data_IF_743094235852
#
_entry.id   IF_743094235852
#
_cell.length_a   1.000
_cell.length_b   1.000
_cell.length_c   1.000
_cell.angle_alpha   90.00
_cell.angle_beta   90.00
_cell.angle_gamma   90.00
#
_symmetry.space_group_name_H-M   'P 1'
#
loop_
_entity.id
_entity.type
_entity.pdbx_description
1 polymer ?
#
# COMPACT_ATOMS: atom_id res chain seq x y z
N UNK A 1 -32.88 44.31 -35.10
CA UNK A 1 -34.00 44.39 -34.34
C UNK A 1 -34.84 43.41 -34.50
N UNK A 2 -35.15 42.15 -33.67
CA UNK A 2 -34.39 42.01 -32.58
C UNK A 2 -34.54 40.55 -31.49
N UNK A 3 -33.70 39.89 -31.15
CA UNK A 3 -32.79 39.85 -30.24
C UNK A 3 -31.94 38.39 -29.80
N UNK A 4 -31.05 38.52 -29.27
CA UNK A 4 -30.29 37.20 -29.14
C UNK A 4 -30.75 36.25 -28.05
N UNK A 5 -31.16 34.80 -27.99
CA UNK A 5 -31.34 34.21 -27.81
C UNK A 5 -30.37 33.16 -26.69
N UNK A 6 -29.87 33.88 -25.32
CA UNK A 6 -28.94 33.18 -24.75
C UNK A 6 -29.49 32.22 -23.51
N UNK A 7 -29.38 31.03 -23.96
CA UNK A 7 -29.78 30.24 -22.96
C UNK A 7 -28.88 29.28 -21.89
N UNK A 8 -28.45 29.99 -20.83
CA UNK A 8 -27.34 29.77 -19.97
C UNK A 8 -28.11 29.04 -18.58
N UNK A 9 -28.42 27.84 -18.80
CA UNK A 9 -28.68 26.82 -17.55
C UNK A 9 -28.82 25.59 -17.53
N UNK A 10 -27.69 24.59 -17.24
CA UNK A 10 -28.02 23.57 -16.59
C UNK A 10 -26.07 22.69 -16.34
N UNK A 11 -25.75 23.01 -15.11
CA UNK A 11 -26.61 22.50 -14.03
C UNK A 11 -25.96 21.27 -13.34
N UNK A 12 -24.91 22.44 -11.76
CA UNK A 12 -24.23 21.14 -11.68
C UNK A 12 -24.32 19.55 -11.73
N UNK A 13 -23.30 19.12 -12.08
CA UNK A 13 -23.34 17.49 -11.75
C UNK A 13 -22.53 16.83 -10.77
N UNK A 14 -23.35 17.14 -9.84
CA UNK A 14 -22.94 16.95 -8.56
C UNK A 14 -23.47 15.14 -8.72
N UNK A 15 -22.74 14.25 -8.91
CA UNK A 15 -22.76 13.06 -9.11
C UNK A 15 -22.67 12.13 -7.21
N UNK A 16 -23.54 12.92 -6.72
CA UNK A 16 -24.26 12.31 -5.50
C UNK A 16 -24.85 10.88 -5.86
N UNK A 17 -23.91 10.19 -5.87
CA UNK A 17 -24.73 8.45 -6.40
C UNK A 17 -25.05 8.64 -5.00
N UNK A 18 -26.48 7.33 -4.93
CA UNK A 18 -27.26 7.76 -3.91
C UNK A 18 -27.30 6.57 -2.51
N UNK A 19 -27.88 7.37 -1.50
CA UNK A 19 -27.26 6.46 -0.23
C UNK A 19 -28.17 5.38 -0.48
N UNK A 20 -27.44 4.04 -0.15
CA UNK A 20 -27.43 2.74 0.15
C UNK A 20 -27.42 2.95 2.05
N UNK A 21 -27.62 1.65 3.29
CA UNK A 21 -27.18 2.36 4.18
C UNK A 21 -25.80 1.14 4.34
N UNK A 22 -24.38 2.33 3.45
CA UNK A 22 -23.35 2.15 3.03
C UNK A 22 -22.62 2.04 4.26
N UNK A 23 -21.85 0.47 5.22
CA UNK A 23 -20.96 0.21 5.53
C UNK A 23 -19.78 0.16 4.62
N UNK A 24 -18.85 0.95 5.20
CA UNK A 24 -17.52 1.50 4.17
C UNK A 24 -17.07 0.03 3.87
N UNK A 25 -16.85 0.48 2.63
CA UNK A 25 -16.18 -1.01 1.46
C UNK A 25 -14.92 -1.01 1.72
N UNK A 26 -13.85 -1.96 1.71
CA UNK A 26 -12.40 -2.29 1.69
C UNK A 26 -12.28 -1.34 0.16
N UNK A 27 -13.00 -1.43 -0.42
CA UNK A 27 -12.74 -1.29 -2.16
C UNK A 27 -13.22 0.45 -1.97
N UNK A 28 -14.06 1.20 -1.27
CA UNK A 28 -13.89 2.34 -1.15
C UNK A 28 -12.53 2.89 -0.44
N UNK A 29 -12.11 2.27 0.29
CA UNK A 29 -10.86 2.45 0.88
C UNK A 29 -9.47 2.63 -0.10
N UNK A 30 -9.65 1.63 -0.84
CA UNK A 30 -8.39 1.53 -1.89
C UNK A 30 -8.98 2.70 -3.13
N UNK A 31 -9.94 2.68 -3.31
CA UNK A 31 -9.96 4.23 -4.47
C UNK A 31 -9.67 5.75 -3.91
N UNK A 32 -9.97 5.69 -2.39
CA UNK A 32 -9.68 6.51 -1.74
C UNK A 32 -8.39 7.29 -1.96
N UNK A 33 -7.71 6.32 -1.83
CA UNK A 33 -6.13 5.84 -1.73
C UNK A 33 -5.34 6.04 -3.53
N UNK A 34 -6.14 5.75 -4.02
CA UNK A 34 -6.15 5.45 -5.62
C UNK A 34 -6.28 7.14 -6.39
N UNK A 35 -7.79 7.79 -5.59
CA UNK A 35 -8.05 9.23 -5.95
C UNK A 35 -6.66 10.14 -5.37
N UNK A 36 -6.16 10.00 -4.08
CA UNK A 36 -4.92 10.53 -3.43
C UNK A 36 -6.51 11.52 -2.12
N UNK A 37 -7.66 10.69 -2.09
CA UNK A 37 -8.41 11.68 -1.20
C UNK A 37 -8.16 11.11 0.33
N UNK A 38 -7.27 11.90 0.99
CA UNK A 38 -6.65 11.50 2.35
C UNK A 38 -8.00 12.47 3.32
N UNK A 39 -9.23 13.06 2.77
CA UNK A 39 -9.67 13.27 4.04
C UNK A 39 -10.69 11.59 4.05
N UNK A 40 -10.94 11.22 3.02
CA UNK A 40 -11.86 10.06 2.95
C UNK A 40 -10.66 8.63 3.10
N UNK A 41 -9.91 8.42 3.09
CA UNK A 41 -8.82 7.89 3.76
C UNK A 41 -8.63 7.72 5.14
N UNK A 42 -8.52 9.15 5.92
CA UNK A 42 -8.26 9.45 7.41
C UNK A 42 -9.45 8.52 7.71
N UNK A 43 -10.81 8.91 7.16
CA UNK A 43 -12.56 8.47 8.05
C UNK A 43 -12.58 7.13 7.52
N UNK A 44 -12.08 6.49 6.31
CA UNK A 44 -12.69 4.81 6.03
C UNK A 44 -11.53 4.75 7.03
N UNK A 45 -10.04 4.57 7.29
CA UNK A 45 -9.32 3.89 8.43
C UNK A 45 -9.91 3.85 9.63
N UNK A 46 -10.75 4.70 9.63
CA UNK A 46 -10.85 5.32 11.41
C UNK A 46 -12.04 4.48 12.04
N UNK A 47 -13.17 4.00 10.72
CA UNK A 47 -14.37 3.77 10.68
C UNK A 47 -13.98 2.25 11.28
N UNK A 48 -13.08 1.37 11.53
CA UNK A 48 -13.08 0.00 11.94
C UNK A 48 -12.97 -1.09 10.91
N UNK A 49 -12.72 -0.79 9.54
CA UNK A 49 -12.65 -1.53 8.53
C UNK A 49 -11.53 -2.82 8.65
N UNK A 50 -11.89 -4.26 8.34
CA UNK A 50 -10.48 -4.50 8.11
C UNK A 50 -9.69 -4.44 7.07
N UNK A 51 -8.65 -3.70 7.37
CA UNK A 51 -7.45 -2.85 6.94
C UNK A 51 -6.46 -4.11 5.88
N UNK A 52 -6.69 -5.62 6.52
CA UNK A 52 -6.03 -6.32 5.74
C UNK A 52 -6.54 -6.94 5.27
N UNK A 53 -8.01 -6.67 4.88
CA UNK A 53 -9.08 -7.09 3.61
C UNK A 53 -8.09 -6.77 2.32
N UNK A 54 -7.83 -7.72 1.36
CA UNK A 54 -7.06 -7.37 0.29
C UNK A 54 -8.16 -7.37 -0.96
N UNK A 55 -8.01 -6.43 -1.84
CA UNK A 55 -8.92 -6.24 -2.82
C UNK A 55 -8.48 -6.74 -4.12
N UNK A 56 -9.24 -7.30 -4.67
CA UNK A 56 -8.22 -8.17 -6.07
C UNK A 56 -6.72 -8.95 -5.30
N UNK A 57 -6.72 -8.83 -4.32
CA UNK A 57 -5.38 -9.44 -3.65
C UNK A 57 -4.17 -8.66 -3.16
N UNK A 58 -4.88 -7.54 -3.80
CA UNK A 58 -3.82 -5.93 -3.24
C UNK A 58 -4.39 -5.17 -1.61
N UNK A 59 -3.44 -5.39 -0.74
CA UNK A 59 -4.22 -4.71 0.46
C UNK A 59 -4.07 -3.18 0.37
N UNK A 60 -4.57 -2.31 1.38
CA UNK A 60 -4.72 -0.81 1.18
C UNK A 60 -3.29 -0.57 1.75
N UNK A 61 -2.88 -1.27 2.65
CA UNK A 61 -1.35 -0.81 3.14
C UNK A 61 -0.33 -0.55 1.83
N UNK A 62 -0.79 -2.47 1.31
CA UNK A 62 0.53 -2.29 0.27
C UNK A 62 -0.24 -1.55 -1.45
N UNK A 63 -1.06 -1.12 -0.96
CA UNK A 63 -1.65 0.20 -2.83
C UNK A 63 -0.74 1.55 -1.96
N UNK A 64 -0.98 2.29 -1.02
CA UNK A 64 -0.23 2.80 -0.10
C UNK A 64 1.14 2.64 -0.87
N UNK A 65 1.72 1.65 -0.43
CA UNK A 65 3.83 1.61 -1.18
C UNK A 65 3.67 1.39 -2.38
N UNK A 66 2.86 0.69 -3.55
CA UNK A 66 2.87 0.79 -4.48
C UNK A 66 2.80 2.49 -5.29
N UNK A 67 1.85 3.43 -4.38
CA UNK A 67 1.76 4.66 -4.86
C UNK A 67 2.89 5.44 -4.71
N UNK A 68 3.74 5.12 -3.54
CA UNK A 68 4.76 6.27 -2.88
C UNK A 68 4.14 6.77 -2.11
N UNK A 69 2.54 7.02 -1.46
CA UNK A 69 1.71 7.54 -0.36
C UNK A 69 2.14 6.87 0.76
N UNK A 70 3.66 7.86 1.48
CA UNK A 70 4.24 7.63 3.19
C UNK A 70 2.84 8.71 3.51
N UNK A 71 2.05 9.27 3.22
CA UNK A 71 0.84 9.85 4.21
C UNK A 71 0.16 8.68 4.54
N UNK A 72 -1.18 8.54 3.29
CA UNK A 72 -1.96 7.04 2.98
C UNK A 72 -1.02 6.13 4.22
N UNK A 73 -0.08 5.93 4.04
CA UNK A 73 0.87 4.63 5.03
C UNK A 73 0.89 5.16 6.57
N UNK A 74 0.96 6.38 6.87
CA UNK A 74 0.86 6.62 8.17
C UNK A 74 -0.08 6.30 8.86
N UNK A 75 -1.02 6.77 8.11
CA UNK A 75 -2.85 6.81 8.38
C UNK A 75 -3.15 5.31 8.56
N UNK A 76 -2.82 4.56 7.72
CA UNK A 76 -3.59 3.18 7.94
C UNK A 76 -2.69 2.31 8.74
N UNK A 77 -1.24 3.05 8.98
CA UNK A 77 -0.50 2.05 10.03
C UNK A 77 -0.98 2.35 11.51
N UNK A 78 -1.46 3.75 11.27
CA UNK A 78 -2.04 4.18 12.64
C UNK A 78 -2.99 3.97 13.45
N UNK A 79 -4.15 3.36 12.17
CA UNK A 79 -5.56 2.75 12.39
C UNK A 79 -5.16 0.90 11.72
N UNK A 80 -3.82 0.24 12.56
CA UNK A 80 -3.92 -0.83 12.82
C UNK A 80 -3.86 -1.94 11.57
N UNK A 81 -3.31 -1.18 10.34
CA UNK A 81 -2.87 -2.11 8.99
C UNK A 81 -2.55 -3.02 9.36
N UNK A 82 -1.96 -4.61 9.16
CA UNK A 82 -1.32 -5.73 8.74
C UNK A 82 -0.02 -5.04 7.88
N UNK A 83 0.92 -4.68 8.53
CA UNK A 83 2.38 -4.80 7.87
C UNK A 83 3.14 -5.73 7.59
N UNK A 84 2.84 -6.72 7.67
CA UNK A 84 3.21 -8.07 7.47
C UNK A 84 2.64 -8.92 6.34
N UNK A 85 1.12 -8.22 6.02
CA UNK A 85 0.19 -8.83 5.06
C UNK A 85 0.55 -9.07 3.95
N UNK A 86 0.73 -10.17 3.13
CA UNK A 86 1.43 -10.27 1.62
C UNK A 86 0.15 -9.88 0.51
N UNK A 87 0.94 -9.63 -0.32
CA UNK A 87 -0.18 -8.63 -0.85
C UNK A 87 0.28 -9.21 -2.63
N UNK A 88 -1.14 -9.38 -3.47
CA UNK A 88 -0.67 -9.33 -4.94
C UNK A 88 0.33 -7.69 -5.26
N UNK A 89 1.63 -8.07 -5.96
CA UNK A 89 2.00 -6.85 -6.97
C UNK A 89 1.44 -6.69 -8.26
N UNK A 90 2.08 -6.02 -9.05
CA UNK A 90 1.46 -5.79 -10.44
C UNK A 90 1.87 -6.91 -11.90
N UNK A 91 2.84 -7.66 -10.84
CA UNK A 91 3.10 -9.07 -11.50
C UNK A 91 2.33 -10.26 -10.99
N UNK A 92 1.21 -10.04 -10.33
CA UNK A 92 0.81 -11.47 -9.21
C UNK A 92 1.59 -11.95 -8.28
N UNK A 93 2.56 -11.65 -7.84
CA UNK A 93 3.48 -11.95 -6.91
C UNK A 93 3.32 -11.63 -5.22
N UNK A 94 3.44 -12.47 -4.43
CA UNK A 94 2.57 -11.98 -3.35
C UNK A 94 4.10 -11.75 -2.37
N UNK A 95 4.13 -10.50 -2.79
CA UNK A 95 4.97 -9.37 -1.53
C UNK A 95 4.52 -9.38 -0.44
N UNK A 96 5.51 -8.86 0.21
CA UNK A 96 5.36 -7.95 1.76
C UNK A 96 5.55 -6.48 1.22
N UNK A 97 4.94 -5.60 2.50
CA UNK A 97 4.67 -4.37 1.83
C UNK A 97 6.31 -3.86 1.95
N UNK A 98 7.08 -4.49 2.82
CA UNK A 98 8.60 -4.19 2.88
C UNK A 98 9.44 -4.65 1.52
N UNK A 99 9.08 -5.25 0.98
CA UNK A 99 9.42 -5.95 -0.19
C UNK A 99 9.56 -5.46 -1.32
N UNK A 100 7.88 -5.00 -1.48
CA UNK A 100 7.82 -3.76 -2.35
C UNK A 100 8.49 -2.86 -2.30
N UNK A 101 8.62 -1.80 -0.82
CA UNK A 101 9.52 -0.57 -1.07
C UNK A 101 10.40 -0.72 -1.34
N UNK A 102 11.74 -1.75 -1.01
CA UNK A 102 12.52 -2.12 -1.55
C UNK A 102 13.01 -2.30 -3.03
N UNK A 103 12.12 -2.90 -3.73
CA UNK A 103 11.87 -2.99 -4.84
C UNK A 103 11.70 -1.42 -5.96
N UNK A 104 10.68 -1.26 -5.63
CA UNK A 104 10.41 0.67 -5.95
C UNK A 104 11.61 1.74 -5.37
N UNK A 105 11.93 1.14 -4.18
CA UNK A 105 13.30 2.15 -4.17
C UNK A 105 13.04 3.05 -2.95
N UNK A 106 11.43 3.09 -2.42
CA UNK A 106 10.66 4.41 -1.42
C UNK A 106 11.67 4.21 -0.01
N UNK A 107 12.80 4.71 0.14
CA UNK A 107 13.26 4.44 1.59
C UNK A 107 12.27 5.23 2.84
N UNK A 108 11.75 6.29 2.80
CA UNK A 108 10.94 6.78 3.89
C UNK A 108 9.68 6.11 4.36
N UNK A 109 9.43 5.20 3.47
CA UNK A 109 8.30 4.43 3.37
C UNK A 109 8.96 2.95 4.17
N UNK A 110 10.06 2.31 3.81
CA UNK A 110 10.86 1.32 4.31
C UNK A 110 11.06 1.79 5.66
N UNK A 111 11.52 3.38 5.83
CA UNK A 111 12.35 3.37 7.25
C UNK A 111 11.25 3.64 8.30
N UNK A 112 9.88 3.91 7.54
CA UNK A 112 8.73 3.73 8.48
C UNK A 112 8.49 2.69 8.61
N UNK A 113 8.23 1.96 7.86
CA UNK A 113 7.78 0.42 7.68
C UNK A 113 8.74 -0.81 9.44
N UNK A 114 10.16 -0.16 8.64
CA UNK A 114 10.92 -0.87 9.99
C UNK A 114 10.48 0.00 11.46
N UNK A 115 10.70 1.59 11.63
CA UNK A 115 10.26 1.84 12.52
C UNK A 115 8.92 1.05 13.39
N UNK A 116 8.02 0.52 12.82
CA UNK A 116 6.67 0.30 13.00
C UNK A 116 6.76 -1.29 14.10
N UNK A 117 8.32 -1.96 13.35
CA UNK A 117 8.33 -3.22 13.46
C UNK A 117 7.89 -4.36 12.59
N UNK A 118 7.66 -4.14 11.18
CA UNK A 118 7.46 -4.62 10.19
C UNK A 118 9.07 -5.72 10.09
N UNK A 119 8.13 -7.16 10.14
CA UNK A 119 9.33 -8.70 9.60
C UNK A 119 10.25 -8.25 8.59
N UNK A 120 10.99 -8.76 9.16
CA UNK A 120 12.53 -8.55 8.34
C UNK A 120 12.79 -9.63 7.95
N UNK A 121 11.82 -11.27 8.38
CA UNK A 121 12.32 -12.80 8.10
C UNK A 121 11.30 -13.27 6.79
N UNK A 122 10.58 -12.29 6.55
CA UNK A 122 9.05 -12.91 5.79
C UNK A 122 9.64 -12.79 4.33
N UNK A 123 9.59 -14.44 4.22
CA UNK A 123 10.20 -14.62 2.45
C UNK A 123 8.92 -14.32 1.67
N UNK A 124 9.23 -14.23 0.25
CA UNK A 124 8.59 -14.52 -0.96
C UNK A 124 8.03 -15.76 -1.47
N UNK A 125 7.64 -15.96 -2.44
CA UNK A 125 7.66 -17.59 -3.09
C UNK A 125 8.40 -18.16 -3.27
N UNK A 126 9.68 -17.46 -3.86
CA UNK A 126 10.92 -17.58 -4.03
C UNK A 126 11.57 -18.46 -2.92
N UNK A 127 11.26 -18.22 -1.72
CA UNK A 127 12.04 -18.16 -0.23
C UNK A 127 13.05 -16.77 -0.21
N UNK A 128 12.95 -15.92 -0.99
CA UNK A 128 13.81 -14.96 -0.66
C UNK A 128 13.58 -13.70 0.56
N UNK A 129 13.95 -12.94 1.01
CA UNK A 129 14.10 -12.34 2.10
C UNK A 129 14.28 -10.97 1.22
N UNK A 130 14.13 -9.75 2.67
CA UNK A 130 14.12 -8.88 1.94
C UNK A 130 15.26 -8.27 1.90
N UNK A 131 16.35 -9.10 2.41
CA UNK A 131 17.83 -8.51 2.22
C UNK A 131 18.64 -9.20 0.83
N UNK A 132 17.43 -10.28 0.38
CA UNK A 132 18.15 -10.28 -0.49
C UNK A 132 17.47 -9.75 -1.77
N UNK A 133 16.01 -9.35 -1.78
CA UNK A 133 15.83 -8.27 -2.52
C UNK A 133 17.08 -6.90 -2.70
N UNK A 134 17.33 -6.24 -1.51
CA UNK A 134 18.43 -5.45 -1.24
C UNK A 134 19.49 -5.36 -1.88
N UNK A 135 20.46 -6.70 -1.93
CA UNK A 135 21.31 -6.62 -2.64
C UNK A 135 21.04 -7.01 -3.97
N UNK A 136 19.84 -7.70 -4.46
CA UNK A 136 19.86 -7.97 -6.26
C UNK A 136 19.56 -6.77 -7.00
N UNK A 137 18.90 -6.02 -6.41
CA UNK A 137 18.30 -4.49 -6.73
C UNK A 137 19.64 -3.27 -6.64
N UNK A 138 20.85 -4.02 -5.94
CA UNK A 138 21.64 -3.33 -5.46
C UNK A 138 21.94 -1.75 -4.91
N UNK A 139 20.90 -1.88 -4.02
CA UNK A 139 20.25 -1.09 -3.05
C UNK A 139 20.87 -1.07 -1.81
N UNK A 140 22.18 -0.71 -2.12
CA UNK A 140 23.30 0.04 -0.36
C UNK A 140 22.29 0.08 1.18
N UNK A 141 22.32 1.30 0.34
CA UNK A 141 21.30 2.34 1.87
C UNK A 141 20.09 1.38 2.22
N UNK A 142 19.73 0.28 1.63
CA UNK A 142 18.23 -0.73 2.34
C UNK A 142 18.81 -1.98 2.78
N UNK A 143 20.13 -2.44 2.53
CA UNK A 143 20.42 -3.70 2.86
C UNK A 143 21.68 -3.05 4.38
N UNK A 144 22.48 -1.70 4.12
CA UNK A 144 22.61 -0.90 5.65
C UNK A 144 21.75 -1.22 6.68
N UNK A 145 20.57 -0.26 6.61
CA UNK A 145 19.89 -0.77 7.32
C UNK A 145 19.01 -1.73 7.84
N UNK A 146 18.60 -2.54 6.85
CA UNK A 146 18.22 -4.33 7.03
C UNK A 146 19.51 -4.98 7.90
N UNK A 147 21.05 -4.55 7.67
CA UNK A 147 21.49 -5.48 8.65
C UNK A 147 21.45 -4.38 10.25
N UNK A 148 21.47 -3.39 10.10
CA UNK A 148 21.52 -2.51 11.51
C UNK A 148 20.14 -2.71 12.37
N UNK A 149 18.83 -3.17 12.06
CA UNK A 149 18.18 -3.83 12.13
C UNK A 149 17.86 -5.32 12.37
N UNK A 150 18.91 -5.72 12.43
CA UNK A 150 18.75 -7.32 13.12
C UNK A 150 18.25 -8.15 12.21
N UNK A 151 18.27 -8.08 10.45
CA UNK A 151 17.45 -8.98 9.43
C UNK A 151 18.03 -9.72 9.27
N UNK A 152 17.94 -11.30 9.24
CA UNK A 152 18.60 -12.49 9.18
C UNK A 152 19.22 -12.81 7.72
N UNK A 153 20.75 -12.63 8.42
CA UNK A 153 21.38 -12.79 6.90
C UNK A 153 21.61 -14.20 6.36
N UNK A 154 20.27 -14.32 5.37
CA UNK A 154 20.02 -15.47 4.62
C UNK A 154 19.70 -15.24 3.54
N UNK A 155 20.53 -15.28 2.65
CA UNK A 155 20.28 -15.10 1.29
C UNK A 155 20.63 -16.47 0.31
N UNK A 156 19.57 -17.25 1.48
CA UNK A 156 19.56 -18.45 0.53
C UNK A 156 18.08 -19.11 -0.02
N UNK A 157 18.07 -18.93 -1.89
CA UNK A 157 16.82 -19.80 -1.77
C UNK A 157 17.00 -21.06 -1.34
N UNK A 158 16.16 -21.28 -0.29
CA UNK A 158 16.58 -22.75 0.36
C UNK A 158 16.10 -23.77 -0.66
N UNK A 159 17.07 -25.00 -1.00
CA UNK A 159 17.55 -25.63 -1.63
C UNK A 159 16.25 -26.34 -1.45
N UNK A 160 15.13 -26.80 -2.52
CA UNK A 160 14.32 -27.56 -2.49
C UNK A 160 14.94 -28.97 -2.42
N UNK A 161 14.97 -29.24 -0.84
CA UNK A 161 15.57 -30.93 -0.90
C UNK A 161 14.03 -31.50 -0.88
N UNK A 162 13.94 -32.20 -2.03
CA UNK A 162 12.78 -32.90 -2.13
C UNK A 162 12.67 -34.17 -0.83
#
# INVERSE_FOLDING_TARGET
>A
MITSCNVSSSGVLGATSPRMGRMPHILDLHQAIVNGDMGEVVRLAESGLDLGAAVRGTTALSLAVYRGDLHALRVLIKAGAPLDKRSKDHLERLETPIISSIRLGYREIFEELISRGARLDLRDFYNQTPLWFAVKEQRLTFVRVLLKSGAPIDFTRARRTP
#
